data_IF_615304588356
#
_entry.id   IF_615304588356
#
_cell.length_a   1.000
_cell.length_b   1.000
_cell.length_c   1.000
_cell.angle_alpha   90.00
_cell.angle_beta   90.00
_cell.angle_gamma   90.00
#
_symmetry.space_group_name_H-M   'P 1'
#
loop_
_entity.id
_entity.type
_entity.pdbx_description
1 polymer ?
#
# COMPACT_ATOMS: atom_id res chain seq x y z
N UNK A 1 -1.02 18.91 -3.38
CA UNK A 1 -0.30 18.60 -2.14
C UNK A 1 -0.22 17.14 -2.39
N UNK A 2 1.45 16.27 -1.89
CA UNK A 2 1.73 15.04 -2.23
C UNK A 2 1.98 14.61 -0.97
N UNK A 3 1.93 13.91 -0.06
CA UNK A 3 2.18 13.00 0.86
C UNK A 3 3.22 12.86 0.70
N UNK A 4 3.91 12.94 2.80
CA UNK A 4 5.52 12.06 2.15
C UNK A 4 5.34 10.82 3.11
N UNK A 5 6.20 9.93 2.47
CA UNK A 5 6.09 8.51 2.77
C UNK A 5 5.91 8.18 4.56
N UNK A 6 6.04 8.77 5.46
CA UNK A 6 5.82 8.56 6.54
C UNK A 6 4.39 9.05 6.98
N UNK A 7 3.91 9.78 6.35
CA UNK A 7 2.10 10.27 6.33
C UNK A 7 1.45 9.29 5.74
N UNK A 8 2.10 8.75 4.35
CA UNK A 8 1.18 7.43 3.60
C UNK A 8 1.22 6.34 4.59
N UNK A 9 2.64 6.04 5.16
CA UNK A 9 2.25 4.66 5.97
C UNK A 9 2.15 5.03 7.73
N UNK A 10 1.72 6.10 8.01
CA UNK A 10 0.83 5.92 9.00
C UNK A 10 -0.21 6.47 8.80
N UNK A 11 -1.05 6.46 7.80
CA UNK A 11 -2.37 6.43 7.73
C UNK A 11 -2.76 5.42 6.98
N UNK A 12 -1.82 4.63 6.90
CA UNK A 12 -2.51 2.70 6.16
C UNK A 12 -2.41 2.18 7.72
N UNK A 13 -1.62 2.35 8.26
CA UNK A 13 -1.63 1.76 9.51
C UNK A 13 -2.63 2.04 10.59
N UNK A 14 -3.30 3.38 10.88
CA UNK A 14 -4.31 3.69 11.60
C UNK A 14 -5.27 3.04 10.95
N UNK A 15 -5.68 3.12 9.61
CA UNK A 15 -7.04 2.65 9.01
C UNK A 15 -7.13 1.52 9.13
N UNK A 16 -6.11 0.59 9.35
CA UNK A 16 -5.68 -0.80 9.58
C UNK A 16 -6.15 -1.27 10.91
N UNK A 17 -5.97 -0.47 11.94
CA UNK A 17 -5.95 -0.33 13.56
C UNK A 17 -7.54 -0.17 13.84
N UNK A 18 -8.36 1.17 12.49
CA UNK A 18 -9.71 1.08 12.90
C UNK A 18 -10.43 0.49 12.11
N UNK A 19 -10.09 -0.37 10.94
CA UNK A 19 -10.72 -1.11 10.10
C UNK A 19 -11.53 -0.20 9.02
N UNK A 20 -11.65 1.16 8.80
CA UNK A 20 -11.81 2.00 8.00
C UNK A 20 -11.19 2.22 6.92
N UNK A 21 -12.02 2.21 5.22
CA UNK A 21 -11.22 2.08 4.03
C UNK A 21 -10.20 3.17 4.08
N UNK A 22 -9.52 3.10 3.37
CA UNK A 22 -8.47 4.10 2.67
C UNK A 22 -9.07 4.21 1.33
N UNK A 23 -8.87 5.88 0.85
CA UNK A 23 -8.83 6.45 -0.57
C UNK A 23 -7.44 6.48 -0.44
N UNK A 24 -6.63 5.86 -2.05
CA UNK A 24 -5.83 6.46 -2.14
C UNK A 24 -5.66 6.26 -3.18
N UNK A 25 -4.77 7.77 -3.62
CA UNK A 25 -4.79 8.62 -5.10
C UNK A 25 -3.25 8.43 -5.25
N UNK A 26 -3.37 8.13 -6.87
CA UNK A 26 -2.12 7.93 -7.50
C UNK A 26 -1.52 9.06 -8.23
N UNK A 27 -0.31 9.32 -8.56
CA UNK A 27 0.03 10.42 -9.58
C UNK A 27 -0.22 10.67 -10.70
N UNK A 28 -1.06 9.61 -11.04
CA UNK A 28 -1.31 9.94 -12.45
C UNK A 28 -2.96 10.34 -12.78
N UNK A 29 -3.42 10.27 -11.89
CA UNK A 29 -4.59 10.37 -11.45
C UNK A 29 -5.81 9.62 -10.64
N UNK A 30 -5.21 8.25 -11.28
CA UNK A 30 -5.86 6.90 -10.94
C UNK A 30 -6.14 6.73 -8.98
N UNK A 31 -7.75 6.78 -9.03
CA UNK A 31 -7.18 6.08 -7.73
C UNK A 31 -7.98 4.83 -7.22
N UNK A 32 -8.21 4.63 -6.05
CA UNK A 32 -8.77 3.07 -5.35
C UNK A 32 -8.96 3.52 -3.92
N UNK A 33 -10.44 2.83 -3.62
CA UNK A 33 -10.32 2.89 -1.85
C UNK A 33 -10.89 1.58 -1.55
N UNK A 34 -10.71 1.48 -0.70
CA UNK A 34 -10.50 -0.50 0.32
C UNK A 34 -9.89 0.08 1.04
N UNK A 35 -10.40 -1.25 2.26
CA UNK A 35 -9.86 -2.01 3.51
C UNK A 35 -8.98 -2.21 3.17
N UNK A 36 -7.71 -2.72 4.13
CA UNK A 36 -6.51 -2.77 4.02
C UNK A 36 -5.80 -3.92 5.23
N UNK A 37 -4.76 -4.82 4.93
CA UNK A 37 -4.50 -5.13 5.95
C UNK A 37 -2.93 -4.96 5.89
N UNK A 38 -2.43 -4.69 6.95
CA UNK A 38 -0.39 -4.52 6.78
C UNK A 38 0.17 -5.08 7.15
N UNK A 39 1.27 -5.53 6.53
CA UNK A 39 2.32 -6.50 6.79
C UNK A 39 3.46 -5.71 7.03
N UNK A 40 3.95 -5.12 8.42
CA UNK A 40 5.34 -4.69 8.59
C UNK A 40 6.40 -5.88 8.60
N UNK A 41 6.84 -5.83 7.83
CA UNK A 41 8.06 -6.23 7.40
C UNK A 41 9.62 -5.86 8.05
N UNK A 42 9.52 -5.89 9.66
CA UNK A 42 10.59 -5.37 10.24
C UNK A 42 11.23 -6.87 10.51
N UNK A 43 12.30 -7.29 9.52
CA UNK A 43 12.88 -8.17 9.73
C UNK A 43 14.67 -7.78 10.42
N UNK A 44 14.66 -7.89 11.76
CA UNK A 44 15.70 -8.65 12.16
C UNK A 44 15.91 -9.98 11.67
N UNK A 45 17.24 -10.60 10.89
CA UNK A 45 16.97 -11.78 10.39
C UNK A 45 18.34 -12.31 11.71
N UNK A 46 17.29 -12.56 12.05
CA UNK A 46 18.24 -13.49 13.43
C UNK A 46 19.57 -13.31 13.91
N UNK A 47 19.44 -12.86 15.14
CA UNK A 47 20.12 -13.64 16.03
C UNK A 47 21.99 -14.01 15.98
N UNK A 48 22.97 -13.21 14.88
CA UNK A 48 23.76 -12.84 14.90
C UNK A 48 24.43 -11.10 15.43
N UNK A 49 25.53 -11.14 16.24
CA UNK A 49 25.76 -10.28 17.08
C UNK A 49 26.96 -9.33 15.66
N UNK A 50 26.26 -9.46 14.37
CA UNK A 50 27.59 -9.02 13.93
C UNK A 50 26.79 -8.70 12.47
N UNK A 51 26.27 -7.38 12.30
CA UNK A 51 26.71 -6.44 11.71
C UNK A 51 26.57 -4.75 12.00
N UNK A 52 27.26 -3.88 11.14
CA UNK A 52 26.25 -2.64 11.41
C UNK A 52 25.81 -2.41 10.01
N UNK A 53 24.66 -3.03 9.88
CA UNK A 53 23.38 -2.94 8.54
C UNK A 53 22.52 -1.90 8.83
N UNK A 54 21.79 -0.89 8.64
CA UNK A 54 20.72 0.16 8.90
C UNK A 54 19.65 -1.29 9.13
N UNK A 55 18.74 -1.68 10.22
CA UNK A 55 17.27 -1.71 10.00
C UNK A 55 16.80 -0.93 8.58
N UNK A 56 16.70 -2.24 7.74
CA UNK A 56 15.42 -2.10 6.42
C UNK A 56 14.60 -1.67 7.06
N UNK A 57 13.62 -0.96 7.07
CA UNK A 57 11.95 -0.88 7.13
C UNK A 57 11.83 -0.96 5.88
N UNK A 58 10.48 -1.79 6.07
CA UNK A 58 9.56 -2.35 4.73
C UNK A 58 8.36 -2.54 4.95
N UNK A 59 7.38 -1.33 4.59
CA UNK A 59 5.73 -1.73 5.06
C UNK A 59 5.47 -2.10 3.29
N UNK A 60 3.72 -3.19 3.60
CA UNK A 60 3.25 -3.55 2.49
C UNK A 60 1.89 -3.38 2.82
N UNK A 61 0.77 -3.31 2.71
CA UNK A 61 -0.50 -3.13 3.06
C UNK A 61 -0.89 -4.11 1.50
N UNK A 62 -2.36 -5.15 2.11
CA UNK A 62 -2.99 -5.54 0.97
C UNK A 62 -4.27 -5.09 0.73
N UNK A 63 -4.54 -4.39 -0.30
CA UNK A 63 -5.77 -3.69 -0.97
C UNK A 63 -6.85 -5.41 -1.01
N UNK A 64 -8.46 -5.18 -0.25
CA UNK A 64 -9.36 -6.18 -0.05
C UNK A 64 -10.03 -6.11 -1.15
N UNK A 65 -9.86 -7.30 -1.95
CA UNK A 65 -10.92 -7.33 -3.77
C UNK A 65 -12.37 -6.68 -3.67
N UNK A 66 -12.52 -7.21 -2.17
CA UNK A 66 -14.19 -7.53 -1.59
C UNK A 66 -15.07 -5.80 -1.13
N UNK A 67 -13.37 -4.81 -1.17
CA UNK A 67 -14.01 -3.42 -0.60
C UNK A 67 -13.69 -2.24 -1.85
N UNK A 68 -13.03 -3.24 -2.75
CA UNK A 68 -12.08 -2.20 -3.81
C UNK A 68 -13.05 -1.35 -4.94
N UNK A 69 -13.28 -0.12 -4.99
CA UNK A 69 -14.02 0.59 -5.64
C UNK A 69 -12.78 1.57 -6.46
N UNK A 70 -12.77 1.18 -7.77
CA UNK A 70 -11.57 2.26 -8.74
C UNK A 70 -12.33 2.70 -10.20
N UNK A 71 -11.81 3.32 -10.48
CA UNK A 71 -11.97 4.41 -11.66
C UNK A 71 -12.66 3.31 -12.93
N UNK A 72 -12.49 2.34 -13.64
CA UNK A 72 -13.15 1.27 -14.39
C UNK A 72 -12.96 0.26 -14.43
N UNK A 73 -13.61 -0.30 -13.50
CA UNK A 73 -13.96 -2.30 -13.23
C UNK A 73 -12.78 -3.02 -12.52
N UNK A 74 -13.47 -4.04 -12.17
CA UNK A 74 -12.69 -5.22 -11.37
C UNK A 74 -11.39 -5.05 -11.26
N UNK A 75 -10.91 -4.75 -9.63
CA UNK A 75 -10.13 -4.87 -9.27
C UNK A 75 -9.56 -6.21 -8.26
N UNK A 76 -9.20 -7.23 -8.76
CA UNK A 76 -8.69 -8.48 -8.36
C UNK A 76 -7.60 -8.10 -7.03
N UNK A 77 -7.96 -7.40 -5.97
CA UNK A 77 -6.99 -7.01 -4.99
C UNK A 77 -5.43 -6.35 -5.44
N UNK A 78 -5.02 -5.82 -4.46
CA UNK A 78 -4.25 -4.64 -4.66
C UNK A 78 -3.13 -4.40 -3.48
N UNK A 79 -1.90 -3.71 -3.77
CA UNK A 79 -0.75 -3.31 -2.72
C UNK A 79 -0.38 -2.04 -2.69
N UNK A 80 0.11 -1.82 -1.56
CA UNK A 80 0.72 -0.64 -1.27
C UNK A 80 1.95 -1.41 -0.52
N UNK A 81 3.16 -0.36 -1.20
CA UNK A 81 4.21 -0.56 -0.86
C UNK A 81 5.37 0.66 -0.48
N UNK A 82 5.74 0.38 0.80
CA UNK A 82 6.84 1.61 0.77
C UNK A 82 8.08 0.65 1.43
N UNK A 83 9.80 1.20 1.09
CA UNK A 83 10.67 0.50 0.95
C UNK A 83 11.72 1.93 1.70
N UNK A 84 12.46 1.62 2.71
CA UNK A 84 13.64 2.86 3.07
C UNK A 84 15.09 2.26 2.27
N UNK A 85 15.47 2.86 1.65
CA UNK A 85 16.65 2.84 1.01
C UNK A 85 18.11 2.59 1.87
N UNK A 86 18.98 1.93 1.35
CA UNK A 86 20.27 1.72 2.15
C UNK A 86 21.08 2.81 2.58
N UNK A 87 20.68 4.46 2.62
CA UNK A 87 20.62 5.71 2.81
C UNK A 87 20.12 5.98 4.20
N UNK A 88 18.62 5.11 4.09
CA UNK A 88 17.84 5.97 5.80
C UNK A 88 16.91 6.50 4.42
N UNK A 89 16.90 6.98 3.67
CA UNK A 89 15.80 7.47 2.85
C UNK A 89 14.40 6.43 2.22
N UNK A 90 13.19 6.83 2.77
CA UNK A 90 12.28 6.03 1.94
C UNK A 90 12.32 6.41 0.49
N UNK A 91 12.17 5.74 0.03
CA UNK A 91 11.57 5.22 -1.73
C UNK A 91 9.97 6.05 -1.69
N UNK A 92 9.63 6.47 -3.26
CA UNK A 92 8.11 7.18 -2.88
C UNK A 92 7.23 6.03 -2.68
N UNK A 93 6.17 5.70 -1.81
CA UNK A 93 5.50 4.94 -1.37
C UNK A 93 4.38 4.41 -3.02
N UNK A 94 4.90 2.88 -3.89
CA UNK A 94 2.99 2.79 -4.78
C UNK A 94 1.98 2.49 -4.17
N UNK A 95 1.16 2.45 -5.33
CA UNK A 95 0.50 1.55 -4.98
C UNK A 95 0.01 0.87 -6.57
N UNK A 96 -0.58 -0.44 -6.80
CA UNK A 96 -0.71 -1.44 -7.51
C UNK A 96 -1.95 -2.52 -7.36
N UNK A 97 -2.87 -2.67 -8.25
CA UNK A 97 -3.75 -3.60 -8.48
C UNK A 97 -4.19 -4.33 -9.68
N UNK A 98 -4.12 -5.37 -9.59
CA UNK A 98 -4.95 -6.20 -10.99
C UNK A 98 -6.14 -5.23 -11.47
N UNK A 99 -5.66 -4.80 -13.09
CA UNK A 99 -7.24 -4.11 -13.88
C UNK A 99 -7.66 -5.43 -15.06
N UNK A 100 -6.86 -6.49 -14.96
CA UNK A 100 -7.69 -7.64 -15.73
C UNK A 100 -7.03 -8.57 -15.39
N UNK A 101 -8.55 -9.83 -14.84
CA UNK A 101 -8.01 -11.05 -14.69
C UNK A 101 -8.61 -12.02 -15.45
N UNK A 102 -8.27 -13.87 -15.29
CA UNK A 102 -8.89 -14.99 -16.43
C UNK A 102 -10.08 -14.84 -15.35
N UNK A 103 -10.71 -16.24 -16.18
CA UNK A 103 -11.61 -16.79 -15.64
C UNK A 103 -11.35 -17.76 -14.21
N UNK A 104 -9.96 -17.81 -14.10
CA UNK A 104 -9.91 -18.30 -12.32
C UNK A 104 -9.11 -17.19 -11.17
N UNK A 105 -9.50 -15.85 -11.72
CA UNK A 105 -8.96 -15.05 -10.89
C UNK A 105 -7.99 -14.71 -10.65
N UNK A 106 -7.00 -14.80 -11.75
CA UNK A 106 -5.56 -14.85 -12.12
C UNK A 106 -5.48 -13.10 -12.36
N UNK A 107 -4.19 -12.69 -12.10
CA UNK A 107 -3.93 -11.10 -12.86
C UNK A 107 -3.80 -11.69 -14.09
N UNK A 108 -4.08 -10.77 -15.26
CA UNK A 108 -4.10 -10.77 -16.71
C UNK A 108 -3.01 -9.70 -16.58
N UNK A 109 -3.50 -8.62 -15.85
CA UNK A 109 -2.55 -7.44 -16.05
C UNK A 109 -2.76 -6.79 -14.70
N UNK A 110 -1.47 -6.32 -14.49
CA UNK A 110 -1.46 -5.24 -13.44
C UNK A 110 -0.82 -3.77 -13.58
N UNK A 111 -1.68 -2.98 -12.52
CA UNK A 111 -1.35 -1.54 -12.86
C UNK A 111 -0.35 -1.34 -11.81
N UNK A 112 0.45 -0.55 -11.72
CA UNK A 112 1.20 0.13 -10.37
C UNK A 112 1.64 1.90 -10.73
N UNK A 113 1.81 2.48 -10.06
CA UNK A 113 1.94 4.05 -9.73
C UNK A 113 2.41 4.51 -8.21
N UNK A 114 3.10 5.30 -8.65
CA UNK A 114 3.54 6.51 -7.19
C UNK A 114 2.04 6.61 -6.22
N UNK A 115 2.36 6.81 -5.07
CA UNK A 115 1.12 7.26 -4.51
C UNK A 115 1.41 8.91 -4.49
N UNK A 116 -0.17 9.72 -4.58
CA UNK A 116 -0.45 11.16 -4.34
C UNK A 116 -0.47 11.42 -2.92
N UNK A 117 -1.35 10.80 -2.39
CA UNK A 117 -2.27 10.53 -0.95
C UNK A 117 -2.91 9.77 -0.92
N UNK A 118 -2.84 9.73 0.68
CA UNK A 118 -4.00 8.73 1.43
C UNK A 118 -4.82 9.16 2.73
N UNK A 119 -5.93 8.58 2.41
CA UNK A 119 -7.10 9.51 3.36
C UNK A 119 -8.07 8.50 3.61
N UNK A 120 -8.36 8.42 4.94
CA UNK A 120 -9.01 7.42 5.82
C UNK A 120 -10.71 7.72 4.99
N UNK A 121 -11.46 7.29 4.70
CA UNK A 121 -12.84 7.67 4.25
C UNK A 121 -13.45 7.06 5.69
N UNK A 122 -14.42 8.06 6.12
CA UNK A 122 -15.44 7.76 6.94
C UNK A 122 -16.50 7.03 6.06
N UNK A 123 -17.13 6.39 7.54
CA UNK A 123 -18.18 5.45 7.06
C UNK A 123 -19.27 6.47 7.58
N UNK A 124 -19.19 7.63 8.05
CA UNK A 124 -20.68 8.14 8.28
C UNK A 124 -21.40 8.69 7.66
N UNK A 125 -22.17 7.78 7.05
CA UNK A 125 -23.60 8.31 5.95
C UNK A 125 -24.84 7.51 6.28
#
# INVERSE_FOLDING_TARGET
MTDTPAEIIETVRRAHESGDPVRVDATDGMWVISRIDVIDIDAPLGGSPQRDEPSYGETRAVLHPEDMMAVEGYASGGSIHAEERRNGCWERPTVGWATEVDDSGSPLRWYSCEIASVEVVSSDG
#
